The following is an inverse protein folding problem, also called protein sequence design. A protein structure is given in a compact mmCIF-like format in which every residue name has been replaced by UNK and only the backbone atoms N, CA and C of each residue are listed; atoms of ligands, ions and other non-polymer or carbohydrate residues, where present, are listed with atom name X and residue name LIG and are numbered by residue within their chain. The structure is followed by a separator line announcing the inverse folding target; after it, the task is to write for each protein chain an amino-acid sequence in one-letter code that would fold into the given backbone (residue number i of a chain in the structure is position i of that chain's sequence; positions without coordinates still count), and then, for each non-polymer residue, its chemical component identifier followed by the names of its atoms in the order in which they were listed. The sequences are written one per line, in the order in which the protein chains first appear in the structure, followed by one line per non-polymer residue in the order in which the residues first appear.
data_IF_671819782968
#
_entry.id   IF_671819782968
#
_cell.length_a   1.000
_cell.length_b   1.000
_cell.length_c   1.000
_cell.angle_alpha   90.00
_cell.angle_beta   90.00
_cell.angle_gamma   90.00
#
_symmetry.space_group_name_H-M   'P 1'
#
loop_
_entity.id
_entity.type
_entity.pdbx_description
1 polymer ?
#
# COMPACT_ATOMS: atom_id res chain seq x y z
N UNK A 1 3.84 1.34 -29.11
CA UNK A 1 3.40 2.12 -28.00
C UNK A 1 2.76 1.29 -26.90
N UNK A 2 2.64 -0.36 -27.10
CA UNK A 2 1.55 -0.93 -26.23
C UNK A 2 2.62 -2.45 -25.61
N UNK A 3 3.68 -2.89 -26.55
CA UNK A 3 4.33 -3.44 -25.92
C UNK A 3 5.14 -3.02 -24.69
N UNK A 4 6.14 -1.41 -24.91
CA UNK A 4 6.42 -0.46 -23.79
C UNK A 4 5.82 -0.67 -22.48
N UNK A 5 4.49 -0.23 -23.00
CA UNK A 5 3.77 -0.33 -21.51
C UNK A 5 3.10 -1.33 -21.22
N UNK A 6 3.04 -2.66 -21.81
CA UNK A 6 2.69 -3.97 -21.47
C UNK A 6 4.09 -4.23 -20.15
N UNK A 7 5.40 -4.38 -21.06
CA UNK A 7 6.87 -4.57 -20.38
C UNK A 7 6.60 -3.52 -19.00
N UNK A 8 6.43 -2.25 -19.23
CA UNK A 8 6.45 -1.60 -17.94
C UNK A 8 5.82 -2.14 -16.93
N UNK A 9 3.85 -2.47 -17.41
CA UNK A 9 3.39 -2.63 -16.53
C UNK A 9 3.74 -4.27 -16.23
N UNK A 10 4.06 -5.06 -16.49
CA UNK A 10 4.36 -6.70 -15.95
C UNK A 10 5.64 -6.42 -15.24
N UNK A 11 6.59 -4.86 -14.90
CA UNK A 11 7.65 -5.18 -14.35
C UNK A 11 6.75 -4.22 -13.30
N UNK A 12 6.47 -3.52 -13.39
CA UNK A 12 5.01 -2.61 -12.05
C UNK A 12 4.56 -3.93 -10.95
N UNK A 13 3.68 -4.99 -12.02
CA UNK A 13 2.59 -6.24 -11.26
C UNK A 13 3.63 -7.41 -10.61
N UNK A 14 4.56 -7.63 -11.24
CA UNK A 14 5.69 -8.70 -11.05
C UNK A 14 6.96 -8.27 -10.16
N UNK A 15 7.49 -7.46 -10.16
CA UNK A 15 8.61 -6.98 -9.22
C UNK A 15 8.50 -6.24 -8.14
N UNK A 16 8.18 -6.48 -7.09
CA UNK A 16 7.90 -5.92 -5.91
C UNK A 16 9.11 -5.07 -5.58
N UNK A 17 9.45 -4.19 -5.68
CA UNK A 17 10.80 -2.86 -5.23
C UNK A 17 10.75 -2.93 -3.34
N UNK A 18 9.53 -2.90 -3.03
CA UNK A 18 9.71 -3.17 -1.41
C UNK A 18 10.30 -4.97 -1.04
N UNK A 19 9.94 -5.91 -1.85
CA UNK A 19 10.69 -7.00 -1.67
C UNK A 19 11.76 -7.27 -1.72
N UNK A 20 12.24 -6.35 -3.12
CA UNK A 20 13.98 -6.04 -3.27
C UNK A 20 14.89 -6.79 -2.26
N UNK A 21 15.58 -7.37 -2.30
CA UNK A 21 17.20 -7.78 -1.82
C UNK A 21 18.04 -6.47 -1.59
N UNK A 22 18.46 -6.13 -0.71
CA UNK A 22 19.39 -5.07 -0.35
C UNK A 22 20.24 -4.39 -1.67
N UNK A 23 20.67 -4.95 -1.94
CA UNK A 23 22.13 -5.62 -3.03
C UNK A 23 20.77 -5.32 -4.64
N UNK A 24 19.85 -5.74 -4.77
CA UNK A 24 18.95 -4.83 -5.52
C UNK A 24 18.32 -3.38 -6.00
N UNK A 25 18.58 -3.25 -4.10
CA UNK A 25 18.33 -1.84 -4.21
C UNK A 25 19.52 -0.99 -4.32
N UNK A 26 20.70 -1.55 -3.62
CA UNK A 26 21.84 -0.73 -4.26
C UNK A 26 22.43 -0.75 -5.88
N UNK A 27 21.97 -1.99 -6.05
CA UNK A 27 21.92 -1.78 -7.90
C UNK A 27 21.37 -0.61 -8.54
N UNK A 28 19.52 -0.33 -8.13
CA UNK A 28 19.02 0.83 -8.71
C UNK A 28 19.57 2.12 -8.64
N UNK A 29 19.98 2.14 -7.19
CA UNK A 29 20.29 3.44 -6.41
C UNK A 29 21.66 4.08 -7.32
N UNK A 30 22.54 2.96 -7.21
CA UNK A 30 24.17 2.95 -8.67
C UNK A 30 23.42 3.07 -9.74
N UNK A 31 22.62 3.11 -10.30
CA UNK A 31 22.09 3.07 -12.02
C UNK A 31 21.35 4.35 -11.61
N UNK A 32 20.54 4.59 -10.97
CA UNK A 32 20.38 6.24 -10.93
C UNK A 32 21.64 7.47 -10.39
N UNK A 33 22.30 7.06 -9.59
CA UNK A 33 23.71 7.99 -9.74
C UNK A 33 24.52 7.46 -10.91
N UNK A 34 24.85 6.76 -11.59
CA UNK A 34 25.16 6.98 -13.27
C UNK A 34 24.61 7.31 -13.80
N UNK A 35 23.01 6.99 -14.24
CA UNK A 35 22.60 8.10 -15.24
C UNK A 35 22.52 9.76 -14.75
N UNK A 36 22.52 10.24 -13.13
CA UNK A 36 22.62 11.49 -12.88
C UNK A 36 24.59 12.18 -13.12
N UNK A 37 25.21 11.45 -13.07
CA UNK A 37 26.66 11.49 -13.42
C UNK A 37 26.48 11.44 -15.27
N UNK A 38 26.08 10.96 -15.79
CA UNK A 38 25.97 11.08 -17.40
C UNK A 38 25.34 12.42 -17.92
N UNK A 39 24.42 12.53 -17.23
CA UNK A 39 23.84 13.88 -17.58
C UNK A 39 24.81 15.23 -16.77
N UNK A 40 25.38 15.05 -16.20
CA UNK A 40 26.63 16.11 -15.77
C UNK A 40 27.57 16.00 -16.92
N UNK A 41 27.92 14.95 -17.36
CA UNK A 41 28.86 15.10 -19.05
C UNK A 41 28.56 15.70 -20.07
N UNK A 42 26.94 15.40 -20.43
CA UNK A 42 26.58 15.58 -21.27
C UNK A 42 26.19 17.14 -21.11
N UNK A 43 26.03 17.94 -19.95
CA UNK A 43 25.99 19.36 -19.31
C UNK A 43 26.82 19.90 -20.14
N UNK A 44 27.86 19.57 -19.13
CA UNK A 44 29.38 20.28 -19.57
C UNK A 44 30.07 20.00 -20.95
N UNK A 45 29.53 18.81 -21.81
CA UNK A 45 29.79 18.98 -22.94
C UNK A 45 29.07 20.07 -24.00
N UNK A 46 27.86 20.29 -23.44
CA UNK A 46 26.86 21.53 -23.89
C UNK A 46 27.25 22.09 -24.13
N UNK A 47 27.82 22.84 -22.81
CA UNK A 47 28.97 23.94 -22.52
C UNK A 47 30.31 24.14 -23.53
N UNK A 48 30.87 23.22 -23.69
CA UNK A 48 31.55 23.22 -24.55
C UNK A 48 32.27 23.53 -26.05
N UNK A 49 30.93 22.93 -26.48
CA UNK A 49 30.53 22.93 -28.07
C UNK A 49 29.79 24.31 -28.28
N UNK A 50 29.52 25.12 -27.35
CA UNK A 50 28.64 26.19 -27.64
C UNK A 50 29.26 27.57 -27.59
N UNK A 51 29.74 28.05 -28.31
CA UNK A 51 30.90 29.54 -28.21
C UNK A 51 29.68 30.92 -27.13
N UNK A 52 28.56 30.78 -27.55
CA UNK A 52 28.13 31.69 -27.23
C UNK A 52 27.60 32.09 -25.73
N UNK A 53 28.10 30.75 -24.72
CA UNK A 53 27.67 30.68 -23.74
C UNK A 53 29.12 30.62 -23.04
N UNK A 54 30.03 30.47 -23.56
CA UNK A 54 31.04 30.51 -22.61
C UNK A 54 31.47 31.55 -21.51
N UNK A 55 31.04 32.80 -22.20
CA UNK A 55 31.56 33.88 -20.97
C UNK A 55 30.57 33.75 -19.38
N UNK A 56 29.83 33.04 -19.82
CA UNK A 56 29.22 32.73 -18.27
C UNK A 56 29.54 31.16 -17.71
N UNK A 57 30.29 30.26 -18.08
CA UNK A 57 31.14 29.08 -17.87
C UNK A 57 32.59 29.35 -17.09
N UNK A 58 33.29 28.77 -16.59
CA UNK A 58 34.39 28.47 -16.09
C UNK A 58 35.08 27.54 -16.96
N UNK A 59 35.87 27.23 -18.12
CA UNK A 59 35.99 26.81 -19.24
C UNK A 59 36.84 25.96 -18.55
N UNK A 60 38.05 26.27 -18.10
CA UNK A 60 39.22 24.93 -17.42
C UNK A 60 38.65 24.31 -16.49
N UNK A 61 38.00 24.73 -15.47
CA UNK A 61 37.25 23.84 -14.49
C UNK A 61 36.54 22.69 -15.23
N UNK A 62 35.12 23.07 -16.56
CA UNK A 62 34.52 22.25 -16.96
C UNK A 62 35.35 20.94 -17.96
N UNK A 63 36.30 21.24 -18.13
CA UNK A 63 37.07 20.47 -19.15
C UNK A 63 37.79 19.76 -17.89
N UNK A 64 38.48 19.99 -16.63
CA UNK A 64 38.82 19.06 -15.92
C UNK A 64 37.74 18.11 -15.06
N UNK A 65 36.92 18.84 -15.23
CA UNK A 65 35.28 17.98 -14.28
C UNK A 65 34.85 17.06 -15.12
N UNK A 66 34.91 16.95 -16.29
CA UNK A 66 34.76 15.99 -17.56
C UNK A 66 35.73 14.70 -16.92
N UNK A 67 36.53 14.88 -17.01
CA UNK A 67 37.49 13.69 -16.87
C UNK A 67 37.15 12.92 -15.29
N UNK A 68 37.03 13.67 -14.27
CA UNK A 68 36.61 13.67 -13.45
C UNK A 68 34.99 12.79 -13.10
N UNK A 69 34.16 13.60 -13.82
CA UNK A 69 33.24 12.56 -14.24
C UNK A 69 32.64 11.15 -14.59
N UNK A 70 33.93 11.18 -15.85
CA UNK A 70 34.16 9.92 -16.14
C UNK A 70 34.39 8.75 -15.68
N UNK A 71 35.62 9.19 -14.91
CA UNK A 71 36.40 8.50 -14.05
C UNK A 71 34.99 7.87 -12.88
N UNK A 72 34.41 8.55 -12.26
CA UNK A 72 33.02 8.45 -11.32
C UNK A 72 32.21 7.88 -12.07
N UNK A 73 31.96 7.17 -12.89
CA UNK A 73 30.61 7.25 -13.82
C UNK A 73 31.52 5.66 -14.06
N UNK A 74 32.36 5.33 -14.53
CA UNK A 74 33.57 4.19 -14.05
C UNK A 74 33.05 3.39 -12.82
N UNK A 75 34.04 4.00 -12.01
CA UNK A 75 33.74 3.41 -10.38
C UNK A 75 32.18 3.12 -10.14
N UNK A 76 31.46 4.06 -10.63
CA UNK A 76 30.20 3.70 -9.86
C UNK A 76 29.40 2.85 -10.64
N UNK A 77 29.93 2.51 -12.24
CA UNK A 77 29.33 1.10 -12.98
C UNK A 77 30.33 -0.08 -12.01
N UNK A 78 31.42 -0.03 -12.17
CA UNK A 78 32.61 -1.18 -11.14
C UNK A 78 31.64 -1.67 -9.70
N UNK A 79 30.90 -0.60 -9.08
CA UNK A 79 30.72 -1.09 -8.08
C UNK A 79 28.81 -1.61 -7.95
N UNK A 80 28.38 -2.00 -9.48
CA UNK A 80 26.98 -2.64 -9.60
C UNK A 80 27.57 -4.01 -9.87
N UNK A 81 28.53 -4.16 -10.14
CA UNK A 81 28.91 -5.29 -10.43
C UNK A 81 28.84 -6.59 -9.12
N UNK A 82 29.82 -6.22 -7.97
CA UNK A 82 28.63 -6.83 -6.72
C UNK A 82 27.49 -7.01 -6.11
N UNK A 83 26.69 -6.42 -6.74
CA UNK A 83 25.29 -6.64 -6.39
C UNK A 83 24.63 -7.58 -7.04
N UNK A 84 25.14 -8.40 -8.24
CA UNK A 84 24.89 -9.58 -9.09
C UNK A 84 26.04 -10.28 -8.52
N UNK A 85 27.00 -10.45 -8.30
CA UNK A 85 27.97 -11.26 -8.53
C UNK A 85 28.16 -12.16 -7.32
N UNK A 86 27.88 -11.12 -5.67
CA UNK A 86 27.96 -12.15 -4.48
C UNK A 86 26.44 -11.52 -3.89
N UNK A 87 25.26 -11.98 -4.42
CA UNK A 87 23.93 -11.50 -4.02
C UNK A 87 23.90 -12.63 -3.00
N UNK A 88 24.61 -13.14 -3.06
CA UNK A 88 23.87 -14.58 -1.59
C UNK A 88 24.92 -14.47 -1.00
N UNK A 89 25.61 -13.51 -0.55
CA UNK A 89 26.97 -13.29 0.60
C UNK A 89 26.74 -12.22 1.34
N UNK A 90 25.92 -13.17 2.90
CA UNK A 90 26.12 -11.75 3.98
C UNK A 90 26.66 -10.53 4.03
N UNK A 91 28.05 -10.43 4.02
CA UNK A 91 28.53 -9.47 3.83
C UNK A 91 28.45 -8.46 2.94
N UNK A 92 28.19 -8.95 1.81
CA UNK A 92 28.02 -8.02 0.51
C UNK A 92 26.32 -7.44 0.67
N UNK A 93 25.71 -8.03 1.29
CA UNK A 93 24.03 -7.31 1.66
C UNK A 93 24.12 -6.55 2.55
N UNK A 94 25.30 -6.58 3.36
CA UNK A 94 25.35 -5.43 4.77
C UNK A 94 26.36 -4.23 4.18
N UNK A 95 27.49 -4.36 3.55
CA UNK A 95 28.20 -3.55 2.91
C UNK A 95 28.29 -2.45 1.52
N UNK A 96 27.38 -3.43 0.83
CA UNK A 96 27.29 -2.71 -0.51
C UNK A 96 26.14 -1.71 -0.41
N UNK A 97 25.14 -1.81 0.18
CA UNK A 97 24.05 -1.25 0.24
C UNK A 97 24.89 0.46 1.21
N UNK A 98 25.26 0.38 2.18
CA UNK A 98 26.08 1.21 2.54
C UNK A 98 27.47 1.92 1.75
N UNK A 99 27.71 1.31 1.03
CA UNK A 99 28.84 2.31 -0.36
C UNK A 99 28.04 2.56 -1.02
N UNK A 100 27.09 2.52 -1.61
CA UNK A 100 26.35 2.63 -2.37
C UNK A 100 25.87 4.18 -2.51
N UNK A 101 25.19 4.01 -1.07
CA UNK A 101 24.60 5.29 -0.35
C UNK A 101 25.65 6.28 0.02
N UNK A 102 26.35 5.79 0.49
CA UNK A 102 27.93 7.14 0.95
C UNK A 102 28.26 7.60 -0.90
N UNK A 103 28.62 6.57 -1.94
CA UNK A 103 28.95 6.81 -3.03
C UNK A 103 28.25 7.92 -3.92
N UNK A 104 26.99 8.08 -3.67
CA UNK A 104 25.92 8.88 -4.01
C UNK A 104 25.67 10.14 -3.41
N UNK A 105 25.64 10.26 -2.22
CA UNK A 105 25.93 11.69 -1.54
C UNK A 105 27.40 11.69 -1.37
N UNK A 106 28.20 11.59 -1.75
CA UNK A 106 29.79 12.11 -2.25
C UNK A 106 29.48 12.75 -3.30
N UNK A 107 29.02 12.59 -4.23
CA UNK A 107 28.88 12.45 -5.93
C UNK A 107 28.07 14.13 -5.46
N UNK A 108 27.13 13.91 -5.06
CA UNK A 108 25.71 15.03 -5.03
C UNK A 108 26.44 16.22 -3.92
N UNK A 109 27.50 15.72 -3.05
CA UNK A 109 27.81 16.80 -2.61
C UNK A 109 29.13 18.00 -3.54
N UNK A 110 29.66 16.86 -4.12
CA UNK A 110 30.90 17.27 -5.06
C UNK A 110 30.31 18.42 -6.05
N UNK A 111 29.20 17.74 -6.94
CA UNK A 111 28.14 18.56 -7.69
C UNK A 111 27.32 19.93 -7.19
N UNK A 112 26.84 19.50 -5.78
CA UNK A 112 25.92 20.02 -5.68
C UNK A 112 27.52 21.82 -5.34
N UNK A 113 28.62 21.86 -4.96
CA UNK A 113 29.34 22.46 -4.19
C UNK A 113 29.62 23.29 -5.75
N UNK A 114 29.75 22.81 -6.94
CA UNK A 114 29.97 22.97 -8.65
C UNK A 114 29.08 23.41 -8.92
N UNK A 115 27.70 23.77 -8.74
CA UNK A 115 26.61 24.49 -9.26
C UNK A 115 26.45 25.62 -8.04
N UNK A 116 26.64 25.49 -7.12
CA UNK A 116 25.97 26.13 -5.68
C UNK A 116 26.07 25.40 -4.65
N UNK A 117 25.65 24.84 -3.54
CA UNK A 117 25.72 24.11 -2.23
C UNK A 117 24.39 24.68 -1.85
N UNK A 118 23.48 25.70 -1.98
CA UNK A 118 22.47 26.03 -1.75
C UNK A 118 21.82 26.16 -3.14
N UNK A 119 22.22 26.15 -4.39
CA UNK A 119 21.29 26.06 -5.56
C UNK A 119 19.82 25.44 -5.48
N UNK A 120 18.87 25.68 -6.12
CA UNK A 120 17.88 24.93 -6.17
C UNK A 120 18.01 23.38 -6.73
N UNK A 121 18.90 23.06 -7.61
CA UNK A 121 19.30 21.65 -8.00
C UNK A 121 19.92 21.07 -7.30
N UNK A 122 20.75 21.79 -6.11
CA UNK A 122 21.68 20.97 -5.03
C UNK A 122 20.57 21.00 -3.84
N UNK A 123 19.41 21.32 -3.80
CA UNK A 123 18.41 21.08 -2.82
C UNK A 123 17.29 20.03 -3.30
N UNK A 124 17.32 20.29 -4.60
CA UNK A 124 16.34 19.10 -5.01
C UNK A 124 17.07 17.32 -5.09
N UNK A 125 17.99 17.58 -5.49
CA UNK A 125 19.27 16.75 -5.70
C UNK A 125 19.05 15.86 -4.19
N UNK A 126 19.67 17.29 -3.35
CA UNK A 126 19.62 16.28 -1.54
C UNK A 126 18.12 15.69 -1.37
N UNK A 127 16.99 16.47 -1.50
CA UNK A 127 16.19 16.37 -0.90
C UNK A 127 15.49 14.90 -1.51
N UNK A 128 15.94 14.54 -2.44
CA UNK A 128 15.33 13.84 -3.59
C UNK A 128 15.84 12.44 -3.49
N UNK A 129 17.72 12.40 -3.10
CA UNK A 129 18.25 11.84 -2.55
C UNK A 129 17.75 11.22 -1.30
N UNK A 130 17.77 11.73 -0.20
CA UNK A 130 16.91 11.45 0.84
C UNK A 130 15.60 10.20 0.83
N UNK A 131 14.72 11.14 -0.10
CA UNK A 131 13.57 10.51 -0.19
C UNK A 131 13.51 9.24 -0.82
N UNK A 132 14.38 9.13 -1.50
CA UNK A 132 14.52 7.37 -2.25
C UNK A 132 15.44 6.81 -1.40
N UNK A 133 15.89 6.87 -0.73
CA UNK A 133 17.12 6.58 0.38
C UNK A 133 16.64 6.35 1.98
N UNK A 134 15.74 6.25 2.10
CA UNK A 134 14.74 6.42 3.38
C UNK A 134 13.68 5.13 2.92
N UNK A 135 13.23 5.14 1.33
CA UNK A 135 11.97 4.28 0.93
C UNK A 135 13.08 2.92 0.85
N UNK A 136 13.77 2.74 -0.03
CA UNK A 136 15.21 1.50 -0.16
C UNK A 136 16.01 1.35 0.67
N UNK A 137 16.09 1.85 1.79
CA UNK A 137 17.22 1.37 2.72
C UNK A 137 16.60 1.17 4.03
N UNK A 138 17.17 1.11 5.25
CA UNK A 138 17.40 0.69 6.59
C UNK A 138 17.30 2.19 6.88
N UNK A 139 17.00 2.93 7.98
CA UNK A 139 17.70 4.52 8.22
C UNK A 139 18.96 4.77 8.75
N UNK A 140 19.15 3.55 9.20
CA UNK A 140 20.78 3.90 9.88
C UNK A 140 21.63 3.78 8.71
N UNK A 141 21.17 3.19 7.40
CA UNK A 141 22.24 3.23 6.46
C UNK A 141 21.99 4.85 5.97
N UNK A 142 21.24 5.22 5.57
CA UNK A 142 20.75 6.60 4.86
C UNK A 142 20.82 7.93 5.81
N UNK A 143 20.79 7.57 7.52
CA UNK A 143 21.52 8.65 8.08
C UNK A 143 22.71 9.01 8.09
N UNK A 144 23.73 7.41 8.20
CA UNK A 144 24.77 7.42 8.36
C UNK A 144 25.98 8.34 6.78
N UNK A 145 24.97 8.70 5.91
CA UNK A 145 25.49 9.65 4.56
C UNK A 145 24.95 10.59 4.59
N UNK A 146 23.77 10.57 4.79
CA UNK A 146 23.18 12.06 5.27
C UNK A 146 23.34 13.07 6.63
N UNK A 147 23.99 12.56 7.09
CA UNK A 147 24.71 13.99 8.31
C UNK A 147 25.73 14.44 7.54
N UNK A 148 27.11 13.22 7.43
CA UNK A 148 28.00 14.05 6.49
C UNK A 148 27.66 14.48 5.45
N UNK A 149 26.92 14.54 4.69
CA UNK A 149 26.50 15.08 3.80
C UNK A 149 25.79 16.40 4.00
N UNK A 150 25.05 17.00 4.78
CA UNK A 150 24.40 17.86 5.42
C UNK A 150 25.69 18.54 6.05
N UNK A 151 26.78 18.34 6.88
CA UNK A 151 28.02 19.19 7.58
C UNK A 151 28.61 19.47 6.28
N UNK A 152 29.01 18.60 5.18
CA UNK A 152 29.68 19.35 3.96
C UNK A 152 29.32 20.18 3.49
N UNK A 153 27.69 20.15 2.90
CA UNK A 153 26.82 21.17 2.08
C UNK A 153 27.49 22.65 3.01
N UNK A 154 27.01 22.50 4.11
CA UNK A 154 26.86 23.43 5.12
C UNK A 154 28.31 23.85 5.53
N UNK A 155 29.07 23.70 5.70
CA UNK A 155 30.66 23.86 5.47
C UNK A 155 31.12 24.60 4.43
N UNK A 156 30.78 23.90 3.21
CA UNK A 156 30.74 24.84 2.08
C UNK A 156 30.12 26.24 1.85
N UNK A 157 28.78 26.12 2.08
CA UNK A 157 28.03 27.55 2.51
C UNK A 157 28.96 28.46 3.21
N UNK A 158 29.27 27.80 4.27
CA UNK A 158 29.82 28.69 5.22
C UNK A 158 31.32 29.53 4.56
N UNK A 159 31.96 28.38 4.00
CA UNK A 159 33.10 28.74 3.28
C UNK A 159 32.89 29.95 2.16
N UNK A 160 31.52 29.85 1.71
CA UNK A 160 31.37 30.46 0.32
C UNK A 160 31.07 31.91 0.39
N UNK A 161 30.25 31.87 1.80
CA UNK A 161 29.78 33.03 2.51
C UNK A 161 31.02 34.06 3.39
N UNK A 162 32.54 33.18 3.80
CA UNK A 162 33.26 34.12 3.59
C UNK A 162 34.22 34.13 3.12
N UNK A 163 34.15 34.04 1.81
CA UNK A 163 34.76 34.17 0.39
C UNK A 163 36.10 33.38 0.76
N UNK A 164 36.20 32.26 1.56
CA UNK A 164 37.35 31.36 1.24
C UNK A 164 37.31 30.64 0.32
N UNK A 165 36.51 30.37 -0.19
CA UNK A 165 36.03 29.29 -1.58
C UNK A 165 34.87 30.06 -2.62
N UNK A 166 35.01 29.88 -3.80
CA UNK A 166 34.47 30.22 -4.67
C UNK A 166 32.88 29.56 -4.92
N UNK A 167 31.38 30.49 -4.35
CA UNK A 167 30.63 29.63 -4.41
C UNK A 167 30.13 29.09 -6.11
N UNK A 168 29.49 28.14 -6.18
CA UNK A 168 29.02 27.81 -7.56
C UNK A 168 30.26 27.80 -8.86
N UNK A 169 31.51 27.16 -8.57
CA UNK A 169 32.93 27.60 -9.45
C UNK A 169 32.50 27.31 -10.91
N UNK A 170 32.00 26.46 -11.04
CA UNK A 170 31.74 26.27 -13.01
C UNK A 170 30.98 28.03 -13.42
N UNK A 171 30.01 28.44 -12.65
CA UNK A 171 29.76 29.74 -13.11
C UNK A 171 30.33 30.70 -13.15
N UNK A 172 30.48 32.16 -13.61
CA UNK A 172 31.00 33.33 -13.81
C UNK A 172 29.96 34.25 -13.82
N UNK A 173 29.65 34.17 -12.18
CA UNK A 173 28.81 35.54 -11.81
C UNK A 173 28.93 36.84 -12.08
N UNK A 174 30.81 36.80 -12.56
CA UNK A 174 30.75 38.32 -12.41
C UNK A 174 30.53 38.94 -14.12
N UNK A 175 30.11 38.08 -14.95
CA UNK A 175 29.60 38.45 -16.59
C UNK A 175 28.20 38.03 -16.58
N UNK A 176 27.81 37.08 -15.27
CA UNK A 176 26.06 37.67 -15.87
C UNK A 176 25.72 38.72 -14.53
N UNK A 177 24.97 39.85 -15.43
CA UNK A 177 24.40 40.90 -14.47
C UNK A 177 23.48 40.48 -13.58
N UNK A 178 22.63 39.78 -13.63
CA UNK A 178 21.22 39.17 -12.76
C UNK A 178 21.48 37.50 -12.87
N UNK A 179 22.28 36.84 -12.34
CA UNK A 179 22.68 35.18 -12.06
C UNK A 179 20.79 34.83 -12.48
N UNK A 180 19.71 35.63 -11.62
CA UNK A 180 18.40 34.66 -11.16
C UNK A 180 17.97 35.14 -12.56
N UNK A 181 17.93 35.50 -13.70
CA UNK A 181 17.14 35.69 -14.90
C UNK A 181 18.06 35.51 -15.85
N UNK A 182 19.52 34.98 -15.86
CA UNK A 182 19.75 34.61 -16.79
C UNK A 182 19.71 33.28 -17.86
N UNK A 183 19.32 33.10 -18.89
CA UNK A 183 18.55 32.09 -19.30
C UNK A 183 19.60 30.49 -19.48
N UNK A 184 21.18 30.60 -19.70
CA UNK A 184 21.73 29.82 -19.30
C UNK A 184 22.16 29.19 -17.82
N UNK A 185 22.10 30.42 -16.49
CA UNK A 185 21.83 29.46 -15.17
C UNK A 185 20.30 29.24 -15.20
N UNK A 186 18.99 29.66 -15.16
CA UNK A 186 17.91 28.95 -15.41
C UNK A 186 17.61 27.79 -16.14
N UNK A 187 18.18 27.59 -17.36
CA UNK A 187 18.09 26.31 -18.46
C UNK A 187 18.51 25.34 -17.63
N UNK A 188 20.33 25.49 -16.71
CA UNK A 188 21.21 24.68 -16.20
C UNK A 188 20.20 24.32 -15.16
N UNK A 189 19.70 25.09 -14.32
CA UNK A 189 18.83 24.73 -13.43
C UNK A 189 17.60 23.72 -13.43
N UNK A 190 16.82 24.16 -14.47
CA UNK A 190 15.99 22.83 -15.23
C UNK A 190 16.52 21.92 -15.53
N UNK A 191 17.72 21.90 -16.83
CA UNK A 191 17.84 20.77 -16.81
C UNK A 191 18.56 19.62 -15.47
N UNK A 192 19.06 20.23 -14.41
CA UNK A 192 19.02 19.10 -13.19
C UNK A 192 17.64 18.76 -12.46
N UNK A 193 17.04 19.77 -12.42
CA UNK A 193 15.94 19.69 -11.24
C UNK A 193 14.85 18.45 -11.99
N UNK A 194 14.52 18.64 -13.71
CA UNK A 194 13.41 18.07 -13.89
C UNK A 194 13.57 16.46 -13.87
N UNK A 195 14.57 15.62 -14.32
CA UNK A 195 14.90 14.41 -14.38
C UNK A 195 14.81 13.58 -12.54
N UNK A 196 15.16 14.76 -11.72
CA UNK A 196 15.28 14.25 -10.28
C UNK A 196 13.80 13.91 -9.55
N UNK A 197 12.82 15.49 -10.18
CA UNK A 197 11.38 15.53 -10.34
C UNK A 197 10.60 14.14 -10.71
N UNK A 198 10.93 14.12 -11.89
CA UNK A 198 10.26 12.71 -12.78
C UNK A 198 10.90 11.09 -12.41
N UNK A 199 12.26 11.29 -11.72
CA UNK A 199 12.43 9.97 -11.45
C UNK A 199 11.86 10.28 -9.97
N UNK A 200 12.10 11.01 -9.02
CA UNK A 200 11.08 10.88 -8.16
C UNK A 200 9.66 10.64 -8.34
N UNK A 201 8.80 11.19 -8.98
CA UNK A 201 7.23 10.83 -8.88
C UNK A 201 7.39 9.44 -9.42
N UNK A 202 7.83 9.36 -10.82
CA UNK A 202 7.73 7.86 -10.94
C UNK A 202 7.93 6.61 -9.98
N UNK A 203 8.92 6.81 -9.41
CA UNK A 203 9.08 6.11 -7.82
C UNK A 203 7.96 6.36 -7.19
N UNK A 204 7.51 7.03 -6.82
CA UNK A 204 6.83 7.27 -5.66
C UNK A 204 5.46 6.58 -6.02
N UNK A 205 4.88 6.70 -7.66
CA UNK A 205 3.47 6.36 -8.26
C UNK A 205 4.05 4.68 -7.93
N UNK A 206 5.18 3.97 -8.37
CA UNK A 206 5.25 2.68 -7.87
C UNK A 206 5.05 2.28 -6.95
N UNK A 207 5.89 2.83 -5.64
CA UNK A 207 5.66 2.68 -4.58
C UNK A 207 3.88 2.50 -3.88
N UNK A 208 3.78 3.70 -4.51
CA UNK A 208 2.22 3.81 -3.70
C UNK A 208 1.25 2.75 -4.45
N UNK A 209 1.64 2.33 -5.79
CA UNK A 209 0.46 1.33 -6.46
C UNK A 209 1.12 -0.11 -5.57
N UNK A 210 1.87 -0.12 -5.23
CA UNK A 210 2.67 -1.28 -4.58
C UNK A 210 1.96 -2.01 -3.05
N UNK A 211 2.16 -0.63 -2.37
CA UNK A 211 1.41 -0.39 -1.06
C UNK A 211 -0.35 -0.78 -1.20
N UNK A 212 -0.82 -0.21 -2.00
CA UNK A 212 -2.44 -0.44 -2.29
C UNK A 212 -2.20 -2.30 -2.49
N UNK A 213 -1.77 -2.85 -3.19
CA UNK A 213 -1.76 -4.19 -3.78
C UNK A 213 -1.56 -4.45 -2.48
N UNK A 214 -0.30 -4.51 -1.63
CA UNK A 214 -0.29 -5.12 -0.55
C UNK A 214 -1.52 -4.94 0.14
N UNK A 215 -1.95 -4.21 0.70
CA UNK A 215 -3.35 -3.87 1.71
C UNK A 215 -4.44 -4.51 1.41
N UNK A 216 -4.51 -4.16 -0.17
CA UNK A 216 -5.92 -5.28 -0.74
C UNK A 216 -5.54 -7.02 -0.52
N UNK A 217 -4.27 -7.25 -0.59
CA UNK A 217 -4.04 -8.72 -0.51
C UNK A 217 -4.25 -8.90 1.10
N UNK A 218 -3.68 -7.88 2.00
CA UNK A 218 -3.60 -8.52 3.67
C UNK A 218 -5.32 -8.88 3.62
N UNK A 219 -5.99 -7.89 3.45
CA UNK A 219 -7.20 -7.46 3.05
C UNK A 219 -8.18 -9.11 2.67
N UNK A 220 -7.66 -9.08 1.57
CA UNK A 220 -7.70 -10.69 0.81
C UNK A 220 -7.38 -11.95 1.78
N UNK A 221 -6.65 -11.77 2.57
CA UNK A 221 -6.32 -12.85 3.35
C UNK A 221 -6.54 -13.37 4.84
N UNK A 222 -7.48 -11.76 5.03
CA UNK A 222 -8.33 -11.95 6.35
C UNK A 222 -9.25 -13.17 6.22
N UNK A 223 -9.38 -13.88 7.22
CA UNK A 223 -10.92 -14.79 7.23
C UNK A 223 -11.69 -14.26 8.02
N UNK A 224 -11.86 -13.17 8.80
CA UNK A 224 -12.55 -12.71 10.11
C UNK A 224 -12.86 -10.64 9.56
N UNK A 225 -14.08 -10.56 9.97
CA UNK A 225 -14.71 -9.30 9.98
C UNK A 225 -14.03 -8.75 10.96
N UNK A 226 -13.35 -7.50 10.43
CA UNK A 226 -12.82 -6.64 11.55
C UNK A 226 -13.70 -5.68 12.68
N UNK A 227 -14.95 -5.78 12.27
CA UNK A 227 -16.15 -5.32 13.11
C UNK A 227 -16.47 -6.33 14.28
N UNK A 228 -16.96 -7.29 13.56
CA UNK A 228 -17.35 -8.25 14.29
C UNK A 228 -16.56 -9.66 15.37
N UNK A 229 -15.57 -10.10 14.98
CA UNK A 229 -14.73 -10.67 15.11
C UNK A 229 -15.04 -12.39 14.51
N UNK A 230 -16.25 -12.15 13.73
CA UNK A 230 -16.50 -13.37 13.60
C UNK A 230 -16.20 -13.78 11.36
N UNK A 231 -16.27 -15.19 10.97
CA UNK A 231 -15.93 -15.52 9.79
C UNK A 231 -16.60 -14.00 8.93
N UNK A 232 -15.93 -13.56 7.48
CA UNK A 232 -16.60 -12.99 6.44
C UNK A 232 -16.89 -13.56 5.57
N UNK A 233 -17.42 -13.47 5.17
CA UNK A 233 -18.26 -13.99 3.76
C UNK A 233 -17.72 -14.74 3.10
N UNK A 234 -16.82 -14.49 2.23
CA UNK A 234 -15.26 -15.46 1.76
C UNK A 234 -15.28 -16.55 2.52
N UNK A 235 -15.05 -15.94 3.80
CA UNK A 235 -14.26 -17.48 4.81
C UNK A 235 -15.85 -18.38 4.68
N UNK A 236 -16.80 -18.20 5.00
CA UNK A 236 -18.15 -18.53 5.20
C UNK A 236 -18.47 -19.30 3.88
N UNK A 237 -18.46 -18.74 2.99
CA UNK A 237 -18.15 -19.66 1.21
C UNK A 237 -17.29 -20.81 1.23
N UNK A 238 -16.18 -20.52 1.59
CA UNK A 238 -14.92 -21.67 1.83
C UNK A 238 -15.23 -22.47 2.77
N UNK A 239 -15.83 -22.43 3.48
CA UNK A 239 -16.85 -23.44 4.47
C UNK A 239 -17.98 -24.13 4.21
N UNK A 240 -18.50 -23.11 2.94
CA UNK A 240 -19.87 -24.18 2.90
C UNK A 240 -19.73 -24.91 1.59
N UNK A 241 -18.30 -24.53 1.00
CA UNK A 241 -18.26 -25.69 -0.35
C UNK A 241 -17.41 -26.70 0.08
N UNK A 242 -16.61 -26.45 1.18
CA UNK A 242 -15.83 -27.58 1.86
C UNK A 242 -16.71 -28.67 2.47
N UNK A 243 -17.80 -28.04 3.14
CA UNK A 243 -19.04 -29.10 3.63
C UNK A 243 -19.91 -30.08 2.96
N UNK A 244 -19.95 -29.44 1.61
CA UNK A 244 -20.68 -29.71 0.41
C UNK A 244 -19.88 -30.94 -0.28
N UNK A 245 -18.91 -30.36 -0.37
CA UNK A 245 -17.62 -31.68 -1.31
C UNK A 245 -17.24 -32.39 -0.05
N UNK A 246 -17.20 -32.68 1.05
CA UNK A 246 -17.32 -33.69 1.91
C UNK A 246 -18.91 -34.36 2.19
N UNK A 247 -19.61 -34.05 1.58
CA UNK A 247 -21.02 -34.61 1.63
C UNK A 247 -21.13 -34.84 2.92
N UNK A 248 -21.40 -34.10 3.68
CA UNK A 248 -21.96 -33.73 4.83
C UNK A 248 -23.05 -33.55 4.69
N UNK A 249 -24.09 -33.94 5.64
CA UNK A 249 -25.70 -33.12 5.54
C UNK A 249 -25.53 -31.85 6.87
N UNK A 250 -25.78 -31.01 6.60
CA UNK A 250 -25.69 -29.60 7.15
C UNK A 250 -27.18 -28.31 7.05
N UNK A 251 -27.58 -27.89 7.28
CA UNK A 251 -28.24 -26.99 7.22
C UNK A 251 -27.26 -25.10 7.41
N UNK A 252 -28.16 -24.07 6.74
CA UNK A 252 -27.49 -22.94 6.80
C UNK A 252 -28.88 -22.23 7.09
N UNK A 253 -28.52 -21.38 8.60
CA UNK A 253 -29.58 -20.43 8.60
C UNK A 253 -28.58 -19.11 8.44
N UNK A 254 -29.86 -18.19 7.84
CA UNK A 254 -29.65 -16.41 7.16
C UNK A 254 -30.35 -16.10 8.16
N UNK A 255 -29.77 -15.02 8.95
CA UNK A 255 -30.48 -13.64 9.44
C UNK A 255 -30.06 -12.57 9.20
N UNK A 256 -30.98 -11.39 9.78
CA UNK A 256 -30.99 -10.16 9.10
C UNK A 256 -31.54 -9.60 10.72
N UNK A 257 -30.69 -8.32 10.84
CA UNK A 257 -31.18 -7.55 11.90
C UNK A 257 -32.76 -6.68 11.79
N UNK A 258 -33.46 -6.98 12.53
CA UNK A 258 -35.11 -6.33 12.41
C UNK A 258 -34.43 -4.39 12.22
N UNK A 259 -34.95 -3.73 11.35
CA UNK A 259 -35.03 -2.42 11.44
C UNK A 259 -33.48 -2.04 11.70
N UNK A 260 -32.59 -2.29 11.67
CA UNK A 260 -31.33 -2.49 11.83
C UNK A 260 -30.50 -0.81 11.37
N UNK A 261 -31.41 -0.03 10.05
CA UNK A 261 -31.24 1.36 9.56
C UNK A 261 -32.37 2.05 10.58
N UNK A 262 -33.02 1.90 11.40
CA UNK A 262 -33.53 2.69 12.44
C UNK A 262 -32.24 2.53 13.48
N UNK A 263 -32.23 1.85 13.72
CA UNK A 263 -31.00 1.74 15.10
C UNK A 263 -29.77 2.90 14.45
N UNK A 264 -29.56 2.94 13.69
CA UNK A 264 -28.55 3.58 12.71
C UNK A 264 -28.91 4.68 12.66
N UNK A 265 -29.95 5.32 11.97
CA UNK A 265 -30.83 6.70 11.69
C UNK A 265 -30.59 7.32 13.36
N UNK A 266 -31.12 6.61 14.78
CA UNK A 266 -31.51 7.21 15.77
C UNK A 266 -30.32 7.20 16.46
N UNK A 267 -29.42 6.08 16.91
CA UNK A 267 -28.23 6.26 17.80
C UNK A 267 -27.04 6.71 17.09
N UNK A 268 -26.95 7.03 15.91
CA UNK A 268 -25.60 7.09 14.76
C UNK A 268 -25.40 5.40 14.37
N UNK A 269 -24.28 5.84 13.54
CA UNK A 269 -23.59 4.33 13.11
C UNK A 269 -22.97 4.01 14.07
N UNK A 270 -21.95 4.77 15.10
CA UNK A 270 -21.38 4.12 15.91
C UNK A 270 -22.24 3.06 16.70
N UNK A 271 -23.55 3.45 17.78
CA UNK A 271 -23.77 2.59 18.00
C UNK A 271 -24.23 1.18 17.53
N UNK A 272 -24.81 1.97 16.05
CA UNK A 272 -24.95 0.46 15.11
C UNK A 272 -24.07 -0.64 15.31
N UNK A 273 -22.50 -0.07 15.29
CA UNK A 273 -21.69 -0.95 15.09
C UNK A 273 -21.33 -1.60 16.37
N UNK A 274 -21.47 -1.20 17.88
CA UNK A 274 -21.55 -1.81 18.70
C UNK A 274 -22.68 -2.82 18.96
N UNK A 275 -24.14 -2.72 18.45
CA UNK A 275 -25.27 -3.20 18.15
C UNK A 275 -24.87 -4.81 17.39
N UNK A 276 -24.01 -4.43 16.37
CA UNK A 276 -23.36 -5.87 15.77
C UNK A 276 -22.28 -6.38 15.91
N UNK A 277 -21.93 -5.88 17.03
CA UNK A 277 -20.80 -6.94 18.10
C UNK A 277 -21.18 -7.31 18.50
N UNK A 278 -22.03 -7.28 19.73
CA UNK A 278 -23.00 -7.72 20.73
C UNK A 278 -23.81 -8.55 20.02
N UNK A 279 -24.60 -8.33 18.79
CA UNK A 279 -25.57 -9.52 18.51
C UNK A 279 -24.50 -10.84 17.83
N UNK A 280 -23.19 -10.42 17.22
CA UNK A 280 -22.09 -11.37 16.83
C UNK A 280 -21.68 -12.03 18.27
N UNK A 281 -21.59 -11.59 18.88
CA UNK A 281 -20.95 -12.02 20.55
C UNK A 281 -22.61 -12.77 21.37
N UNK A 282 -23.54 -12.40 21.02
CA UNK A 282 -24.51 -13.48 21.69
C UNK A 282 -24.83 -14.43 20.51
N UNK A 283 -24.55 -14.41 19.24
CA UNK A 283 -25.07 -15.82 18.70
C UNK A 283 -23.85 -16.54 18.89
N UNK A 284 -22.85 -16.19 18.89
CA UNK A 284 -21.11 -17.08 19.16
C UNK A 284 -21.86 -18.17 20.21
N UNK A 285 -22.27 -17.19 21.30
CA UNK A 285 -22.34 -18.25 22.57
C UNK A 285 -23.21 -18.59 22.71
N UNK A 286 -24.19 -19.06 21.61
CA UNK A 286 -25.61 -19.69 21.96
C UNK A 286 -25.25 -20.94 20.45
N UNK A 287 -23.98 -21.23 20.13
CA UNK A 287 -23.56 -22.01 19.17
C UNK A 287 -22.94 -22.94 19.32
N UNK A 288 -22.08 -24.38 18.87
CA UNK A 288 -21.74 -25.65 19.71
C UNK A 288 -20.09 -24.59 18.61
N UNK A 289 -19.15 -25.93 19.19
CA UNK A 289 -17.79 -25.60 18.89
C UNK A 289 -17.78 -25.85 17.39
N UNK A 290 -18.27 -26.48 16.76
CA UNK A 290 -18.54 -27.04 15.31
C UNK A 290 -19.26 -26.33 14.34
N UNK A 291 -20.33 -25.11 15.19
CA UNK A 291 -20.61 -24.20 14.39
C UNK A 291 -20.32 -23.54 13.87
N UNK A 292 -20.76 -22.96 12.54
CA UNK A 292 -19.85 -21.67 11.75
C UNK A 292 -20.61 -20.49 11.84
N UNK A 293 -20.04 -19.48 12.37
CA UNK A 293 -20.99 -18.25 12.17
C UNK A 293 -19.91 -16.85 11.66
N UNK A 294 -21.05 -16.32 10.58
CA UNK A 294 -19.94 -15.23 10.16
C UNK A 294 -21.24 -13.93 9.56
N UNK A 295 -20.38 -13.24 9.31
CA UNK A 295 -21.02 -11.71 8.82
C UNK A 295 -20.78 -11.73 7.48
N UNK A 296 -22.77 -12.18 6.85
CA UNK A 296 -22.40 -12.11 4.92
C UNK A 296 -23.14 -10.84 4.55
N UNK A 297 -23.21 -10.21 5.14
CA UNK A 297 -23.01 -8.72 4.62
C UNK A 297 -23.75 -6.93 5.94
N UNK A 298 -23.66 -6.14 5.54
CA UNK A 298 -23.92 -4.79 6.30
C UNK A 298 -24.57 -5.51 8.04
N UNK A 299 -26.08 -6.29 7.84
CA UNK A 299 -26.51 -6.40 9.39
C UNK A 299 -27.11 -7.72 8.71
N UNK A 300 -26.41 -8.73 8.06
CA UNK A 300 -26.64 -10.09 7.81
C UNK A 300 -25.85 -11.46 8.20
N UNK A 301 -25.89 -11.68 8.89
CA UNK A 301 -25.05 -13.00 9.20
C UNK A 301 -25.38 -14.37 9.10
N UNK A 302 -25.01 -15.05 9.00
CA UNK A 302 -24.80 -16.23 8.50
C UNK A 302 -24.22 -18.05 9.54
N UNK A 303 -25.25 -18.91 9.90
CA UNK A 303 -24.62 -19.92 10.24
C UNK A 303 -24.68 -20.86 9.73
N UNK A 304 -23.91 -21.63 9.38
CA UNK A 304 -23.28 -23.05 8.67
C UNK A 304 -23.29 -24.34 9.85
N UNK A 305 -24.17 -24.92 9.94
CA UNK A 305 -24.38 -26.18 10.97
C UNK A 305 -24.28 -26.99 10.34
N UNK A 306 -22.59 -27.94 10.79
CA UNK A 306 -22.43 -29.30 9.82
C UNK A 306 -22.99 -30.25 10.63
N UNK A 307 -23.62 -31.83 10.08
CA UNK A 307 -24.01 -32.58 10.66
C UNK A 307 -25.62 -32.11 11.96
N UNK A 308 -26.15 -31.39 11.05
CA UNK A 308 -27.39 -30.78 11.32
C UNK A 308 -28.50 -31.13 10.26
N UNK A 309 -29.65 -31.83 11.00
CA UNK A 309 -30.64 -31.58 10.30
C UNK A 309 -31.89 -30.72 10.26
N UNK A 310 -32.39 -30.19 9.50
CA UNK A 310 -33.82 -29.30 9.44
C UNK A 310 -34.46 -28.22 10.63
N UNK A 311 -34.91 -29.77 11.65
CA UNK A 311 -35.69 -29.48 12.63
C UNK A 311 -34.59 -29.43 13.61
N UNK A 312 -33.31 -29.88 13.55
CA UNK A 312 -32.51 -29.15 14.70
C UNK A 312 -32.18 -27.56 14.62
N UNK A 313 -31.68 -27.21 13.54
CA UNK A 313 -31.30 -26.21 12.72
C UNK A 313 -32.62 -25.14 13.33
N UNK A 314 -33.67 -25.15 13.18
CA UNK A 314 -35.14 -24.77 13.78
C UNK A 314 -34.83 -24.66 15.00
N UNK A 315 -34.63 -25.22 15.62
CA UNK A 315 -34.90 -25.18 17.22
C UNK A 315 -33.20 -24.04 17.68
N UNK A 316 -32.40 -24.50 17.06
CA UNK A 316 -31.19 -23.96 17.37
C UNK A 316 -31.21 -22.14 16.77
N UNK A 317 -31.94 -21.57 16.00
CA UNK A 317 -32.86 -20.60 15.07
C UNK A 317 -33.17 -20.05 16.13
N UNK A 318 -34.53 -21.05 16.70
CA UNK A 318 -35.23 -20.29 17.61
C UNK A 318 -34.42 -19.96 18.82
N UNK A 319 -33.69 -20.34 19.53
CA UNK A 319 -32.50 -20.70 21.07
C UNK A 319 -32.20 -18.43 20.40
N UNK A 320 -31.40 -18.74 19.20
CA UNK A 320 -30.99 -17.82 18.59
C UNK A 320 -32.00 -16.40 18.71
N UNK A 321 -32.79 -16.71 18.33
CA UNK A 321 -33.98 -15.20 18.14
C UNK A 321 -34.07 -15.08 19.35
N UNK A 322 -34.30 -15.82 20.71
CA UNK A 322 -35.00 -15.54 21.54
C UNK A 322 -33.89 -14.87 22.67
N UNK A 323 -32.72 -15.39 22.73
CA UNK A 323 -31.13 -14.95 23.06
C UNK A 323 -30.97 -13.45 22.75
N UNK A 324 -31.36 -13.09 21.42
CA UNK A 324 -30.99 -11.76 20.60
C UNK A 324 -32.19 -10.60 21.22
N UNK A 325 -33.87 -11.28 21.43
CA UNK A 325 -34.84 -10.56 21.95
C UNK A 325 -34.18 -10.03 23.00
N UNK A 326 -33.79 -10.94 23.88
CA UNK A 326 -33.68 -11.10 25.41
C UNK A 326 -31.95 -10.43 25.77
N UNK A 327 -31.46 -9.53 24.73
CA UNK A 327 -30.23 -9.20 24.85
C UNK A 327 -30.14 -7.64 24.93
N UNK A 328 -29.69 -6.83 26.14
CA UNK A 328 -29.95 -6.25 26.83
C UNK A 328 -28.64 -4.92 26.30
N UNK A 329 -28.99 -4.03 25.26
CA UNK A 329 -27.46 -3.27 24.92
C UNK A 329 -27.78 -1.84 25.59
N UNK A 330 -27.27 -0.99 25.82
CA UNK A 330 -26.99 0.50 25.99
C UNK A 330 -26.48 1.21 25.29
N UNK A 331 -26.84 2.24 25.06
CA UNK A 331 -26.00 3.32 24.68
C UNK A 331 -25.15 4.43 25.36
N UNK A 332 -24.54 5.09 24.84
CA UNK A 332 -23.87 6.46 26.13
C UNK A 332 -24.26 6.84 26.71
N UNK A 333 -25.38 7.18 26.49
CA UNK A 333 -26.96 7.88 27.53
C UNK A 333 -27.13 6.90 28.27
N UNK A 334 -27.11 5.53 28.81
CA UNK A 334 -27.58 4.08 29.39
C UNK A 334 -28.94 3.98 29.21
N UNK A 335 -29.91 4.44 27.70
CA UNK A 335 -30.83 3.92 26.94
C UNK A 335 -30.72 2.61 26.37
N UNK A 336 -32.19 1.84 27.29
CA UNK A 336 -31.35 0.14 26.77
C UNK A 336 -32.38 0.50 24.78
N UNK A 337 -31.39 -0.33 24.17
CA UNK A 337 -31.95 -0.27 22.60
C UNK A 337 -32.46 -2.08 22.27
N UNK A 338 -33.52 -2.22 22.25
CA UNK A 338 -33.91 -3.76 21.86
C UNK A 338 -34.09 -4.05 20.26
N UNK A 339 -33.13 -4.99 20.27
CA UNK A 339 -33.36 -5.72 18.76
C UNK A 339 -33.80 -6.63 18.52
N UNK A 340 -34.34 -7.13 17.44
CA UNK A 340 -34.88 -8.42 16.99
C UNK A 340 -33.88 -9.19 15.69
N UNK A 341 -34.28 -10.15 15.31
CA UNK A 341 -33.57 -10.84 14.27
C UNK A 341 -34.70 -11.62 13.32
N UNK A 342 -35.11 -12.02 12.27
CA UNK A 342 -35.48 -12.65 11.17
C UNK A 342 -34.78 -13.47 10.77
N UNK A 343 -34.71 -14.94 10.82
CA UNK A 343 -34.29 -16.09 10.49
C UNK A 343 -34.68 -16.87 9.44
N UNK A 344 -33.89 -17.17 8.43
CA UNK A 344 -34.57 -18.17 7.24
C UNK A 344 -33.48 -19.54 7.13
N UNK A 345 -33.73 -20.37 7.18
CA UNK A 345 -33.44 -21.71 6.89
C UNK A 345 -33.86 -22.59 5.99
N UNK A 346 -31.91 -23.15 5.52
CA UNK A 346 -32.75 -24.14 4.22
C UNK A 346 -31.44 -25.57 4.99
N UNK A 347 -31.38 -26.18 4.56
CA UNK A 347 -30.58 -27.72 4.12
C UNK A 347 -29.86 -28.36 3.22
N UNK A 348 -28.97 -28.98 3.27
CA UNK A 348 -28.09 -29.42 1.87
C UNK A 348 -28.73 -30.42 1.66
N UNK A 349 -29.77 -31.43 2.65
CA UNK A 349 -30.63 -32.25 1.91
C UNK A 349 -31.69 -32.24 0.64
N UNK A 350 -32.12 -30.27 0.82
CA UNK A 350 -32.61 -30.77 -0.34
C UNK A 350 -32.00 -29.47 -1.67
N UNK A 351 -31.11 -29.55 -1.40
CA UNK A 351 -30.31 -28.63 -3.09
C UNK A 351 -29.44 -29.57 -2.95
N UNK A 352 -28.70 -29.73 -4.63
CA UNK A 352 -27.45 -30.22 -5.28
C UNK A 352 -26.04 -29.40 -5.27
N UNK A 353 -26.78 -28.20 -4.62
CA UNK A 353 -25.77 -26.69 -4.87
C UNK A 353 -25.74 -26.36 -3.45
N UNK A 354 -24.59 -25.92 -2.98
CA UNK A 354 -24.00 -25.35 -1.86
C UNK A 354 -24.72 -23.47 -1.85
N UNK A 355 -24.87 -23.10 -2.88
CA UNK A 355 -25.53 -21.64 -3.60
C UNK A 355 -26.65 -21.53 -3.72
N UNK A 356 -27.14 -22.49 -3.70
CA UNK A 356 -28.87 -22.92 -3.60
C UNK A 356 -29.54 -23.18 -2.28
N UNK A 357 -28.67 -23.70 -1.43
CA UNK A 357 -29.20 -23.61 0.25
C UNK A 357 -29.26 -22.60 0.56
N UNK A 358 -28.02 -21.77 0.20
CA UNK A 358 -27.96 -20.04 0.56
C UNK A 358 -29.54 -19.32 0.02
N UNK A 359 -29.59 -19.19 -0.91
CA UNK A 359 -31.07 -19.11 -2.17
C UNK A 359 -32.02 -19.43 -1.43
N UNK A 360 -32.23 -20.83 -1.16
CA UNK A 360 -33.86 -21.21 -0.42
C UNK A 360 -33.72 -20.23 1.54
N UNK A 361 -32.17 -20.49 2.11
CA UNK A 361 -32.27 -19.62 2.88
C UNK A 361 -33.38 -18.18 3.29
N UNK A 362 -32.74 -17.20 2.26
CA UNK A 362 -32.72 -15.87 2.20
C UNK A 362 -34.10 -16.02 1.53
N UNK A 363 -35.22 -16.87 0.61
CA UNK A 363 -36.59 -16.89 0.77
C UNK A 363 -37.24 -17.23 1.30
N UNK A 364 -36.85 -18.02 2.68
CA UNK A 364 -37.67 -18.30 3.87
C UNK A 364 -37.48 -16.72 5.00
N UNK A 365 -36.15 -16.32 4.65
CA UNK A 365 -35.97 -15.08 5.30
C UNK A 365 -36.67 -13.79 4.85
N UNK A 366 -36.88 -13.68 3.68
CA UNK A 366 -38.04 -12.91 3.16
C UNK A 366 -39.10 -12.94 3.23
N UNK A 367 -39.51 -14.42 3.74
CA UNK A 367 -40.96 -14.31 3.93
C UNK A 367 -41.30 -14.04 5.38
N UNK A 368 -40.36 -14.17 6.28
CA UNK A 368 -39.97 -13.81 7.52
C UNK A 368 -40.26 -12.50 7.57
N UNK A 369 -39.54 -11.44 6.81
CA UNK A 369 -39.60 -10.10 6.68
C UNK A 369 -41.07 -9.63 6.42
N UNK A 370 -41.51 -10.15 5.37
CA UNK A 370 -43.00 -9.60 5.35
C UNK A 370 -44.20 -10.38 5.83
N UNK A 371 -43.84 -11.03 6.90
CA UNK A 371 -45.17 -11.50 7.92
C UNK A 371 -44.89 -10.98 9.14
N UNK A 372 -44.15 -10.13 9.41
CA UNK A 372 -44.18 -9.56 10.57
C UNK A 372 -42.90 -9.08 11.01
N UNK A 373 -41.66 -9.99 10.82
CA UNK A 373 -40.19 -10.04 11.14
C UNK A 373 -40.05 -10.88 13.01
N UNK A 374 -38.97 -11.00 13.35
CA UNK A 374 -39.12 -11.41 14.71
C UNK A 374 -39.57 -12.90 14.77
N UNK A 375 -39.11 -13.59 14.02
CA UNK A 375 -39.46 -15.13 13.24
C UNK A 375 -38.60 -15.75 12.63
N UNK A 376 -38.69 -17.28 13.08
CA UNK A 376 -37.61 -18.30 12.07
C UNK A 376 -38.73 -18.76 11.16
N UNK A 377 -38.21 -19.06 9.93
CA UNK A 377 -38.89 -20.41 8.93
C UNK A 377 -37.71 -21.23 8.63
N UNK A 378 -38.91 -22.23 7.73
CA UNK A 378 -37.63 -23.26 7.23
C UNK A 378 -38.57 -22.73 5.48
N UNK A 379 -37.48 -23.32 4.77
CA UNK A 379 -37.47 -23.08 2.80
C UNK A 379 -38.85 -24.02 2.75
N UNK A 380 -39.30 -25.15 3.22
CA UNK A 380 -40.12 -26.01 3.44
C UNK A 380 -41.80 -25.82 3.46
N UNK A 381 -42.01 -25.10 4.47
CA UNK A 381 -42.86 -24.46 5.10
C UNK A 381 -43.22 -23.02 3.75
N UNK A 382 -42.26 -22.70 3.09
CA UNK A 382 -43.77 -21.58 2.06
C UNK A 382 -43.82 -22.23 0.87
N UNK A 383 -45.23 -22.06 0.90
CA UNK A 383 -45.99 -21.88 -0.33
C UNK A 383 -44.87 -22.21 -1.65
N UNK A 384 -45.23 -23.52 -1.90
CA UNK A 384 -44.59 -23.88 -3.01
C UNK A 384 -45.22 -23.55 -4.09
N UNK A 385 -44.44 -22.48 -5.10
CA UNK A 385 -45.31 -21.78 -6.25
C UNK A 385 -44.87 -22.64 -7.28
N UNK A 386 -45.83 -23.67 -7.41
CA UNK A 386 -45.68 -24.44 -8.92
C UNK A 386 -45.70 -23.22 -10.01
N UNK A 387 -44.26 -23.45 -10.36
CA UNK A 387 -43.77 -22.92 -12.02
C UNK A 387 -44.44 -23.06 -12.71
N UNK A 388 -45.41 -22.13 -13.28
CA UNK A 388 -46.10 -22.12 -14.29
C UNK A 388 -45.25 -22.41 -15.84
#
# INVERSE_FOLDING_TARGET
MNKIKQVILDFIHHNHIINWTPLQKSALMLTLACAMNFSWILWKGYILITPSIWQWANLSLVESQIWLNLLTLFLLAVLIIPCYRYKDQAWAQKIVPLISVQAFMLMLCHDGYLIGSISPATMVGYVGTIGVGLVLFERKIVYSAFIPATIILAVCTYLSMTGVISYAPLFNFKTMRHAQTNPFWLGSMLFFIMPILVACFILFEILLTQWRQRETYIQRLSQIDPLTNVLNRRSLNTHLEALHEQQFDYAVILLDIDHFKKINDIYGHHQGDQVLIEIARCLSENLRNEDIIGRFGGEEFILLLPHTDIIQAEKIAERCRQALQELTIFNNQNIQIHVSASFGISSSAFANDPYLVIRQADQALYAVKASGRNQVRTFHQLPQIKSI
#
